data_IF_002672873560
#
_entry.id   IF_002672873560
#
_cell.length_a   1.000
_cell.length_b   1.000
_cell.length_c   1.000
_cell.angle_alpha   90.00
_cell.angle_beta   90.00
_cell.angle_gamma   90.00
#
_symmetry.space_group_name_H-M   'P 1'
#
loop_
_entity.id
_entity.type
_entity.pdbx_description
1 polymer ?
#
# COMPACT_ATOMS: atom_id res chain seq x y z
N UNK A 1 21.79 -19.43 -1.26
CA UNK A 1 20.40 -18.59 -1.06
C UNK A 1 20.30 -16.84 -1.40
N UNK A 2 19.42 -16.92 -2.00
CA UNK A 2 19.23 -15.42 -2.09
C UNK A 2 17.42 -15.37 -1.99
N UNK A 3 17.37 -14.32 -1.09
CA UNK A 3 16.23 -13.86 -0.59
C UNK A 3 15.73 -12.82 -1.02
N UNK A 4 14.32 -11.74 -1.01
CA UNK A 4 13.80 -10.54 -1.57
C UNK A 4 12.60 -10.56 -1.18
N UNK A 5 12.07 -9.84 -0.18
CA UNK A 5 10.57 -9.44 0.26
C UNK A 5 9.70 -8.47 -1.36
N UNK A 6 8.60 -8.89 -1.80
CA UNK A 6 8.07 -8.02 -2.78
C UNK A 6 6.92 -8.02 -1.99
N UNK A 7 6.40 -6.79 -1.47
CA UNK A 7 4.78 -6.93 -0.83
C UNK A 7 5.19 -7.04 0.66
N UNK A 8 4.31 -8.26 1.16
CA UNK A 8 4.98 -9.12 2.34
C UNK A 8 5.54 -10.43 1.69
N UNK A 9 5.33 -10.86 0.93
CA UNK A 9 6.17 -12.61 0.13
C UNK A 9 7.47 -12.19 0.35
N UNK A 10 8.04 -13.43 0.72
CA UNK A 10 9.17 -13.84 0.70
C UNK A 10 9.40 -14.52 -0.57
N UNK A 11 10.57 -14.42 -1.60
CA UNK A 11 10.92 -15.01 -2.62
C UNK A 11 12.35 -15.23 -2.18
N UNK A 12 12.72 -16.72 -2.13
CA UNK A 12 13.81 -16.99 -1.84
C UNK A 12 14.35 -18.36 -2.87
N UNK A 13 15.37 -17.96 -3.44
CA UNK A 13 16.25 -18.94 -4.52
C UNK A 13 17.13 -19.33 -3.89
N UNK A 14 17.40 -20.83 -3.46
CA UNK A 14 18.95 -21.76 -3.25
C UNK A 14 18.96 -22.45 -4.53
N UNK A 15 20.60 -22.26 -5.05
CA UNK A 15 21.41 -22.49 -6.15
C UNK A 15 22.87 -22.94 -5.87
N UNK A 16 23.11 -23.74 -6.55
CA UNK A 16 24.51 -23.52 -7.14
C UNK A 16 25.19 -22.60 -8.36
N UNK A 17 26.47 -22.64 -8.44
CA UNK A 17 27.24 -21.31 -8.95
C UNK A 17 28.22 -22.19 -9.70
N UNK A 18 27.93 -23.08 -10.60
CA UNK A 18 28.84 -23.31 -11.29
C UNK A 18 29.63 -22.28 -12.49
N UNK A 19 30.57 -22.44 -12.54
CA UNK A 19 31.53 -21.20 -13.36
C UNK A 19 31.93 -21.69 -14.89
N UNK A 20 31.31 -20.43 -15.63
CA UNK A 20 31.34 -20.83 -16.83
C UNK A 20 32.93 -21.32 -18.01
N UNK A 21 33.83 -20.83 -17.29
CA UNK A 21 35.25 -20.61 -18.03
C UNK A 21 35.35 -20.79 -19.03
N UNK A 22 36.44 -21.72 -19.93
CA UNK A 22 36.20 -21.21 -21.71
C UNK A 22 35.67 -22.18 -22.47
N UNK A 23 34.18 -23.24 -21.60
CA UNK A 23 33.44 -23.79 -21.85
C UNK A 23 32.49 -23.63 -22.72
N UNK A 24 32.07 -24.06 -24.06
CA UNK A 24 30.56 -23.96 -24.79
C UNK A 24 29.49 -24.00 -23.65
N UNK A 25 28.99 -22.90 -22.90
CA UNK A 25 27.50 -23.27 -21.99
C UNK A 25 26.28 -23.68 -22.54
N UNK A 26 25.92 -22.39 -23.76
CA UNK A 26 24.59 -22.69 -23.93
C UNK A 26 25.11 -23.34 -25.63
N UNK A 27 23.71 -24.43 -25.81
CA UNK A 27 24.33 -25.92 -27.06
C UNK A 27 25.23 -27.14 -26.90
N UNK A 28 25.83 -26.75 -25.36
CA UNK A 28 26.57 -27.56 -24.67
C UNK A 28 26.58 -28.31 -23.54
N UNK A 29 27.19 -27.72 -22.82
CA UNK A 29 27.19 -27.96 -21.14
C UNK A 29 25.50 -27.60 -21.22
N UNK A 30 24.96 -27.26 -21.15
CA UNK A 30 23.30 -26.84 -21.35
C UNK A 30 22.83 -27.24 -22.66
N UNK A 31 22.07 -28.59 -22.92
CA UNK A 31 21.65 -28.78 -24.12
C UNK A 31 20.24 -27.98 -24.43
N UNK A 32 19.93 -27.61 -26.17
CA UNK A 32 18.70 -26.55 -25.80
C UNK A 32 18.02 -27.93 -26.31
N UNK A 33 16.57 -27.43 -26.01
CA UNK A 33 15.45 -28.38 -26.06
C UNK A 33 15.21 -29.48 -24.50
N UNK A 34 16.21 -29.32 -24.17
CA UNK A 34 16.29 -30.52 -22.63
C UNK A 34 16.17 -29.75 -21.34
N UNK A 35 15.30 -30.12 -20.18
CA UNK A 35 15.12 -29.60 -19.25
C UNK A 35 16.34 -29.78 -18.04
N UNK A 36 16.96 -28.35 -17.59
CA UNK A 36 17.90 -28.40 -17.03
C UNK A 36 17.44 -27.50 -15.92
N UNK A 37 18.63 -27.65 -14.86
CA UNK A 37 18.35 -27.81 -13.26
C UNK A 37 18.70 -26.50 -12.85
N UNK A 38 18.74 -25.08 -14.01
CA UNK A 38 19.05 -23.80 -13.72
C UNK A 38 19.80 -23.43 -12.73
N UNK A 39 21.13 -24.47 -12.49
CA UNK A 39 22.43 -24.28 -11.26
C UNK A 39 22.65 -25.64 -11.98
N UNK A 40 23.75 -25.92 -10.51
CA UNK A 40 24.93 -27.18 -10.83
C UNK A 40 24.18 -28.04 -9.26
N UNK A 41 24.58 -29.35 -9.48
CA UNK A 41 24.20 -30.30 -8.21
C UNK A 41 22.57 -30.16 -7.85
N UNK A 42 22.54 -30.07 -6.63
CA UNK A 42 21.00 -30.20 -6.59
C UNK A 42 20.02 -29.26 -7.80
N UNK A 43 19.04 -29.88 -7.29
CA UNK A 43 17.79 -29.18 -7.72
C UNK A 43 18.04 -27.09 -7.38
N UNK A 44 17.77 -26.50 -8.58
CA UNK A 44 17.37 -24.94 -8.34
C UNK A 44 16.21 -25.12 -7.51
N UNK A 45 16.13 -24.48 -6.11
CA UNK A 45 14.63 -24.31 -5.40
C UNK A 45 14.35 -22.79 -5.70
N UNK A 46 12.91 -22.46 -6.30
CA UNK A 46 12.77 -20.97 -5.71
C UNK A 46 11.11 -21.12 -4.87
N UNK A 47 11.01 -20.72 -3.69
CA UNK A 47 9.76 -20.18 -2.74
C UNK A 47 9.05 -19.15 -2.31
N UNK A 48 8.05 -19.39 -2.39
CA UNK A 48 6.98 -18.11 -2.25
C UNK A 48 6.58 -18.62 -0.92
N UNK A 49 6.24 -17.31 0.13
CA UNK A 49 5.66 -17.48 1.06
C UNK A 49 3.90 -17.39 1.17
N UNK A 50 3.54 -16.73 -0.13
CA UNK A 50 2.20 -16.62 -0.30
C UNK A 50 2.21 -16.64 -1.81
N UNK A 51 1.03 -16.84 -2.14
CA UNK A 51 0.74 -17.08 -3.67
C UNK A 51 1.08 -15.38 -4.67
N UNK A 52 1.70 -16.03 -5.77
CA UNK A 52 1.76 -14.88 -6.63
C UNK A 52 2.06 -15.00 -8.27
N UNK A 53 2.40 -14.16 -8.74
CA UNK A 53 2.05 -14.07 -10.41
C UNK A 53 3.16 -14.19 -10.51
N UNK A 54 3.57 -15.33 -11.47
CA UNK A 54 4.33 -15.33 -12.83
C UNK A 54 4.21 -15.08 -14.13
N UNK A 55 5.33 -13.95 -14.46
CA UNK A 55 4.53 -13.34 -15.77
C UNK A 55 3.06 -13.24 -16.12
N UNK A 56 2.22 -13.18 -15.07
CA UNK A 56 0.81 -12.54 -14.90
C UNK A 56 0.33 -13.84 -14.69
N UNK A 57 0.90 -15.45 -14.67
CA UNK A 57 0.49 -16.66 -14.55
C UNK A 57 0.15 -16.65 -12.83
N UNK A 58 -1.06 -17.76 -12.34
CA UNK A 58 -0.59 -17.80 -11.13
C UNK A 58 -0.13 -19.03 -11.04
N UNK A 59 0.66 -18.70 -10.09
CA UNK A 59 0.91 -19.51 -8.61
C UNK A 59 0.97 -19.67 -7.10
N UNK A 60 0.55 -20.61 -6.89
CA UNK A 60 0.65 -20.99 -5.30
C UNK A 60 1.70 -20.91 -4.56
N UNK A 61 1.13 -20.66 -3.10
CA UNK A 61 2.64 -20.80 -2.07
C UNK A 61 3.32 -21.85 -1.86
N UNK A 62 4.73 -21.76 -1.62
CA UNK A 62 5.15 -23.52 -1.61
C UNK A 62 6.78 -23.31 -2.12
N UNK A 63 7.70 -24.26 -2.46
CA UNK A 63 8.93 -24.60 -2.51
C UNK A 63 8.97 -25.54 -3.89
N UNK A 64 9.17 -24.54 -5.23
CA UNK A 64 9.46 -25.33 -6.56
C UNK A 64 11.13 -25.50 -6.83
N UNK A 65 10.62 -26.62 -7.15
CA UNK A 65 12.07 -27.12 -8.23
C UNK A 65 12.13 -26.26 -9.52
N UNK A 66 12.93 -25.48 -10.01
CA UNK A 66 13.34 -24.22 -10.41
C UNK A 66 13.96 -25.22 -11.82
N UNK A 67 13.37 -25.22 -13.51
CA UNK A 67 13.76 -25.84 -14.53
C UNK A 67 13.67 -25.00 -15.52
N UNK A 68 14.50 -24.86 -16.47
CA UNK A 68 14.32 -24.15 -17.67
C UNK A 68 14.91 -24.92 -18.72
N UNK A 69 13.98 -25.22 -20.29
CA UNK A 69 14.21 -25.35 -21.44
C UNK A 69 14.70 -24.64 -22.00
N UNK A 70 16.10 -24.28 -22.18
CA UNK A 70 16.46 -23.50 -23.27
C UNK A 70 16.40 -23.60 -24.74
N UNK A 71 15.68 -22.43 -25.53
CA UNK A 71 16.21 -22.78 -26.51
C UNK A 71 17.41 -21.37 -27.07
N UNK A 72 17.58 -21.30 -28.92
CA UNK A 72 17.90 -19.84 -29.22
C UNK A 72 17.46 -18.76 -29.19
N UNK A 73 15.71 -18.74 -29.13
CA UNK A 73 15.08 -17.53 -29.07
C UNK A 73 14.16 -17.19 -27.83
N UNK A 74 13.98 -18.49 -27.56
CA UNK A 74 12.61 -18.23 -26.53
C UNK A 74 13.62 -19.58 -25.25
N UNK A 75 12.26 -19.14 -24.09
CA UNK A 75 13.41 -20.42 -23.00
C UNK A 75 11.82 -20.26 -21.79
N UNK A 76 11.65 -22.04 -21.70
CA UNK A 76 10.25 -22.43 -21.01
C UNK A 76 11.27 -22.54 -19.80
N UNK A 77 10.45 -21.30 -18.53
CA UNK A 77 10.88 -21.28 -17.26
C UNK A 77 9.63 -22.34 -16.62
N UNK A 78 10.08 -23.18 -15.44
CA UNK A 78 9.44 -24.23 -15.00
C UNK A 78 9.29 -24.26 -13.51
N UNK A 79 7.88 -24.25 -12.77
CA UNK A 79 7.93 -24.59 -11.23
C UNK A 79 7.55 -25.84 -11.39
N UNK A 80 8.52 -27.13 -10.97
CA UNK A 80 7.93 -28.47 -10.49
C UNK A 80 7.32 -28.54 -9.08
N UNK A 81 6.58 -29.06 -8.50
CA UNK A 81 6.29 -29.47 -7.39
C UNK A 81 7.62 -30.72 -6.96
N UNK A 82 8.07 -30.95 -7.75
CA UNK A 82 9.36 -31.91 -6.73
C UNK A 82 10.52 -31.11 -7.04
N UNK A 83 11.21 -31.12 -5.43
CA UNK A 83 12.00 -29.55 -5.17
C UNK A 83 13.10 -30.26 -4.89
N UNK A 84 12.95 -31.38 -4.76
CA UNK A 84 14.34 -32.26 -3.48
C UNK A 84 14.89 -33.52 -4.85
N UNK A 85 14.58 -33.44 -5.81
CA UNK A 85 15.50 -34.52 -6.88
C UNK A 85 16.28 -33.46 -6.93
N UNK A 86 17.44 -34.76 -7.35
CA UNK A 86 19.02 -34.45 -7.90
C UNK A 86 19.28 -34.16 -9.33
N UNK A 87 18.90 -32.72 -9.66
CA UNK A 87 19.23 -31.92 -11.03
C UNK A 87 18.05 -32.18 -11.75
N UNK A 88 17.74 -32.70 -12.64
CA UNK A 88 16.70 -32.87 -13.85
C UNK A 88 16.53 -33.99 -14.68
N UNK A 89 17.44 -35.54 -13.93
CA UNK A 89 17.44 -36.69 -14.54
C UNK A 89 16.16 -37.39 -14.32
N UNK A 90 15.54 -36.77 -13.19
CA UNK A 90 14.29 -37.47 -13.05
C UNK A 90 12.71 -36.74 -13.32
N UNK A 91 13.27 -35.47 -14.04
CA UNK A 91 12.35 -34.81 -13.95
C UNK A 91 10.77 -34.97 -15.04
N UNK A 92 9.82 -35.00 -14.30
CA UNK A 92 8.86 -35.30 -14.74
C UNK A 92 7.71 -34.48 -15.21
N UNK A 93 7.05 -33.92 -16.39
CA UNK A 93 6.41 -32.58 -16.55
C UNK A 93 5.05 -32.88 -16.06
N UNK A 94 4.71 -33.98 -15.61
CA UNK A 94 3.29 -34.13 -15.13
C UNK A 94 3.39 -33.18 -13.24
N UNK A 95 4.63 -33.19 -12.68
CA UNK A 95 4.66 -32.55 -11.47
C UNK A 95 5.10 -30.68 -11.73
N UNK A 96 4.41 -30.55 -12.95
CA UNK A 96 4.81 -28.80 -13.13
C UNK A 96 3.63 -28.53 -12.55
N UNK A 97 4.09 -27.26 -11.85
CA UNK A 97 2.57 -26.21 -11.10
C UNK A 97 2.29 -25.68 -12.46
N UNK A 98 3.66 -24.95 -12.92
CA UNK A 98 3.75 -24.09 -13.70
C UNK A 98 4.84 -23.80 -14.80
N UNK A 99 4.56 -23.47 -16.18
CA UNK A 99 5.63 -22.83 -16.88
C UNK A 99 4.95 -21.21 -17.57
N UNK A 100 6.19 -20.84 -18.27
CA UNK A 100 5.95 -19.41 -18.47
C UNK A 100 7.40 -19.55 -19.63
N UNK A 101 6.97 -19.09 -20.42
CA UNK A 101 7.91 -18.72 -21.91
C UNK A 101 8.57 -17.16 -21.28
N UNK A 102 9.62 -17.60 -21.54
CA UNK A 102 10.67 -16.02 -21.06
C UNK A 102 11.82 -15.78 -22.48
N UNK A 103 11.82 -14.23 -22.91
CA UNK A 103 12.68 -14.19 -23.39
C UNK A 103 14.25 -13.67 -22.99
N UNK A 104 15.50 -14.71 -23.28
CA UNK A 104 16.87 -14.62 -23.34
C UNK A 104 17.29 -13.09 -23.50
N UNK A 105 18.39 -12.32 -22.89
CA UNK A 105 18.95 -11.27 -23.11
C UNK A 105 20.39 -11.25 -23.09
N UNK A 106 21.02 -10.48 -24.42
CA UNK A 106 22.72 -10.78 -23.75
C UNK A 106 22.78 -10.10 -22.60
N UNK A 107 24.09 -10.23 -22.34
CA UNK A 107 24.18 -9.86 -20.89
C UNK A 107 25.61 -9.50 -20.79
N UNK A 108 26.00 -8.52 -19.99
CA UNK A 108 28.08 -8.49 -19.33
C UNK A 108 28.59 -9.93 -19.12
N UNK A 109 29.28 -10.21 -19.86
CA UNK A 109 29.50 -12.02 -19.54
C UNK A 109 30.14 -11.87 -17.30
N UNK A 110 29.16 -12.88 -17.65
CA UNK A 110 29.18 -13.22 -16.05
C UNK A 110 30.10 -14.42 -15.59
N UNK A 111 31.25 -15.20 -15.02
CA UNK A 111 31.57 -16.54 -14.88
C UNK A 111 31.10 -17.51 -14.21
N UNK A 112 30.48 -17.26 -13.05
CA UNK A 112 29.62 -17.69 -11.82
C UNK A 112 28.49 -17.68 -12.30
N UNK A 113 27.49 -18.80 -12.43
CA UNK A 113 25.88 -18.38 -12.31
C UNK A 113 25.36 -17.63 -11.35
N UNK A 114 24.85 -16.76 -11.33
CA UNK A 114 24.04 -15.59 -10.22
C UNK A 114 22.58 -15.72 -10.69
N UNK A 115 21.39 -15.61 -9.56
CA UNK A 115 20.53 -14.79 -9.66
C UNK A 115 20.33 -13.29 -8.81
N UNK A 116 19.13 -12.76 -9.42
CA UNK A 116 19.18 -11.54 -8.83
C UNK A 116 17.92 -11.32 -8.96
N UNK A 117 17.02 -10.07 -8.05
CA UNK A 117 16.45 -9.36 -8.38
C UNK A 117 16.51 -7.69 -8.62
N UNK A 118 15.82 -7.93 -9.83
CA UNK A 118 15.98 -6.82 -10.72
C UNK A 118 14.13 -5.48 -10.34
N UNK A 119 14.61 -4.56 -11.06
CA UNK A 119 13.31 -3.46 -11.11
C UNK A 119 12.72 -3.87 -9.97
N UNK A 120 12.74 -3.86 -8.34
CA UNK A 120 11.98 -3.61 -7.58
C UNK A 120 10.71 -2.33 -7.21
N UNK A 121 9.74 -3.15 -7.24
CA UNK A 121 8.18 -2.19 -7.40
C UNK A 121 7.70 -2.40 -5.61
N UNK A 122 7.00 -2.07 -5.27
CA UNK A 122 6.19 -2.14 -3.81
C UNK A 122 5.04 -3.97 -4.11
N UNK A 123 5.24 -4.03 -5.56
CA UNK A 123 3.92 -5.12 -5.39
C UNK A 123 4.70 -6.23 -6.64
N UNK A 124 6.02 -6.02 -7.45
CA UNK A 124 6.52 -6.30 -7.88
C UNK A 124 8.35 -6.62 -8.11
N UNK A 125 8.78 -7.52 -8.61
CA UNK A 125 10.09 -7.48 -9.37
C UNK A 125 10.46 -8.68 -10.40
N UNK A 126 11.56 -8.20 -10.80
CA UNK A 126 12.50 -9.14 -12.03
C UNK A 126 13.07 -10.07 -11.41
N UNK A 127 12.97 -11.26 -11.82
CA UNK A 127 13.94 -12.14 -11.35
C UNK A 127 15.28 -12.62 -12.28
N UNK A 128 15.87 -12.25 -12.03
CA UNK A 128 17.34 -12.92 -13.25
C UNK A 128 17.99 -14.00 -12.82
N UNK A 129 18.20 -14.94 -14.13
CA UNK A 129 19.11 -15.77 -13.98
C UNK A 129 20.33 -14.97 -14.70
N UNK A 130 21.66 -14.80 -14.56
CA UNK A 130 23.01 -14.12 -15.13
C UNK A 130 23.60 -15.08 -15.25
N UNK A 131 24.41 -15.51 -16.55
CA UNK A 131 25.89 -16.57 -16.28
C UNK A 131 25.88 -16.19 -17.94
N UNK A 132 27.27 -16.94 -18.07
CA UNK A 132 28.25 -16.65 -19.32
C UNK A 132 27.40 -15.16 -19.99
N UNK A 133 26.91 -14.45 -21.18
CA UNK A 133 26.44 -13.67 -21.82
C UNK A 133 25.49 -13.37 -21.49
N UNK A 134 24.25 -14.31 -21.11
CA UNK A 134 23.13 -13.99 -21.05
C UNK A 134 22.39 -13.94 -19.28
N UNK A 135 21.39 -12.99 -19.53
CA UNK A 135 20.57 -13.02 -18.80
C UNK A 135 18.82 -13.25 -18.88
N UNK A 136 18.81 -14.20 -18.24
CA UNK A 136 16.74 -14.56 -18.21
C UNK A 136 16.10 -14.39 -17.12
N UNK A 137 15.36 -13.09 -17.55
CA UNK A 137 14.56 -12.29 -16.68
C UNK A 137 13.11 -13.06 -16.95
N UNK A 138 12.78 -13.03 -15.58
CA UNK A 138 10.72 -13.16 -15.54
C UNK A 138 10.78 -12.58 -14.27
N UNK A 139 9.32 -11.91 -14.61
CA UNK A 139 8.52 -11.18 -13.61
C UNK A 139 7.68 -11.69 -12.87
N UNK A 140 7.94 -11.47 -10.82
CA UNK A 140 7.15 -12.13 -10.15
C UNK A 140 6.10 -11.17 -9.68
N UNK A 141 4.80 -10.91 -9.11
CA UNK A 141 4.11 -9.86 -9.16
C UNK A 141 3.07 -10.39 -7.96
N UNK A 142 3.33 -9.89 -6.76
CA UNK A 142 1.81 -10.16 -5.88
C UNK A 142 0.71 -9.42 -5.44
N UNK A 143 -0.14 -9.86 -5.74
CA UNK A 143 -1.20 -8.98 -5.05
C UNK A 143 -1.23 -8.10 -4.17
N UNK A 144 -0.96 -7.58 -4.22
CA UNK A 144 -1.12 -6.50 -2.47
C UNK A 144 -2.32 -6.19 -1.79
N UNK A 145 -2.95 -5.87 -2.46
CA UNK A 145 -4.29 -5.46 -2.30
C UNK A 145 -4.73 -6.63 -1.88
N UNK A 146 -5.32 -7.54 -2.39
CA UNK A 146 -5.88 -9.48 -1.69
C UNK A 146 -5.60 -9.51 -0.99
N UNK A 147 -4.14 -9.60 -0.91
CA UNK A 147 -3.68 -10.12 0.52
C UNK A 147 -3.61 -9.26 1.56
N UNK A 148 -3.69 -7.63 1.34
CA UNK A 148 -4.07 -7.18 2.74
C UNK A 148 -5.45 -7.50 3.28
N UNK A 149 -6.68 -7.25 2.01
CA UNK A 149 -7.84 -7.49 2.27
C UNK A 149 -8.24 -8.89 3.09
N UNK A 150 -7.33 -10.15 2.70
CA UNK A 150 -7.49 -11.44 3.27
C UNK A 150 -6.86 -10.90 5.15
N UNK A 151 -6.02 -10.49 5.18
CA UNK A 151 -5.37 -10.31 6.11
C UNK A 151 -5.99 -9.75 7.28
N UNK A 152 -6.70 -8.16 6.92
CA UNK A 152 -7.88 -7.63 7.51
C UNK A 152 -9.18 -8.77 7.65
N UNK A 153 -9.42 -9.63 6.87
CA UNK A 153 -10.62 -10.33 7.46
C UNK A 153 -10.25 -11.40 7.95
N UNK A 154 -9.24 -11.80 8.34
CA UNK A 154 -8.90 -12.65 9.76
C UNK A 154 -8.02 -12.03 10.45
N UNK A 155 -7.85 -10.71 10.85
CA UNK A 155 -7.59 -10.25 12.34
C UNK A 155 -8.84 -9.48 12.63
N UNK A 156 -10.33 -9.37 11.96
CA UNK A 156 -11.60 -8.52 12.37
C UNK A 156 -12.22 -10.29 12.24
N UNK A 157 -11.88 -11.59 12.21
CA UNK A 157 -12.71 -12.40 13.24
C UNK A 157 -12.53 -12.76 14.71
N UNK A 158 -10.80 -11.95 14.83
CA UNK A 158 -10.28 -12.08 16.05
C UNK A 158 -11.19 -11.29 17.43
N UNK A 159 -10.68 -10.70 18.17
CA UNK A 159 -11.37 -9.75 19.54
C UNK A 159 -11.58 -8.47 18.92
N UNK A 160 -10.95 -7.98 17.82
CA UNK A 160 -11.33 -6.99 16.96
C UNK A 160 -12.43 -6.50 17.00
N UNK A 161 -13.25 -7.88 16.09
CA UNK A 161 -14.22 -8.04 15.93
C UNK A 161 -15.55 -7.26 17.24
N UNK A 162 -15.42 -7.37 18.13
CA UNK A 162 -16.28 -6.46 19.57
C UNK A 162 -15.78 -4.91 19.79
N UNK A 163 -15.34 -4.81 18.69
CA UNK A 163 -14.61 -3.15 19.13
C UNK A 163 -15.18 -2.40 17.94
N UNK A 164 -15.49 -1.07 17.71
CA UNK A 164 -15.59 -0.38 16.53
C UNK A 164 -14.27 -0.09 15.59
N UNK A 165 -13.39 0.07 16.66
CA UNK A 165 -11.89 0.73 15.73
C UNK A 165 -11.75 -0.13 15.03
N UNK A 166 -11.09 -1.29 14.88
CA UNK A 166 -10.67 -2.71 14.52
C UNK A 166 -11.45 -2.11 12.77
N UNK A 167 -12.84 -2.19 12.61
CA UNK A 167 -13.60 -2.33 11.59
C UNK A 167 -13.40 -1.03 10.74
N UNK A 168 -13.61 0.26 11.92
CA UNK A 168 -12.85 1.89 11.42
C UNK A 168 -11.75 1.98 10.71
N UNK A 169 -10.55 1.42 11.35
CA UNK A 169 -9.43 1.59 10.39
C UNK A 169 -9.54 0.52 9.39
N UNK A 170 -9.63 -0.73 9.10
CA UNK A 170 -9.76 -1.38 8.06
C UNK A 170 -10.67 -1.09 6.85
N UNK A 171 -12.29 -0.15 7.44
CA UNK A 171 -12.88 0.44 6.25
C UNK A 171 -12.03 1.65 5.99
N UNK A 172 -11.68 1.87 6.53
CA UNK A 172 -10.49 4.22 6.02
C UNK A 172 -9.17 3.31 5.32
N UNK A 173 -8.47 2.19 5.47
CA UNK A 173 -7.49 1.74 4.50
C UNK A 173 -8.29 1.57 3.41
N UNK A 174 -9.24 0.73 3.34
CA UNK A 174 -9.98 0.30 1.91
C UNK A 174 -10.37 1.46 0.62
N UNK A 175 -11.12 2.48 2.01
CA UNK A 175 -11.13 3.61 1.19
C UNK A 175 -9.77 4.70 0.63
N UNK A 176 -8.68 5.00 1.57
CA UNK A 176 -7.92 5.08 1.36
C UNK A 176 -7.06 4.89 0.15
N UNK A 177 -6.69 3.81 0.14
CA UNK A 177 -5.93 2.73 -1.06
C UNK A 177 -7.09 2.46 -2.11
N UNK A 178 -8.11 3.22 -2.32
CA UNK A 178 -9.15 2.85 -3.18
C UNK A 178 -9.50 1.34 -3.64
N UNK A 179 -9.32 0.30 -2.67
CA UNK A 179 -9.79 -0.46 -2.74
C UNK A 179 -10.84 -1.36 -1.97
N UNK A 180 -11.70 -2.31 -2.73
CA UNK A 180 -13.25 -2.86 -2.14
C UNK A 180 -14.20 -2.17 -1.84
N UNK A 181 -14.43 -1.03 -2.19
CA UNK A 181 -15.06 -0.18 -1.54
C UNK A 181 -17.03 -0.41 -1.20
N UNK A 182 -17.24 -1.47 -1.66
CA UNK A 182 -18.37 -2.13 -1.19
C UNK A 182 -18.57 -3.05 0.03
N UNK A 183 -16.99 -3.45 0.44
CA UNK A 183 -16.75 -4.01 1.69
C UNK A 183 -16.23 -2.82 2.97
N UNK A 184 -15.74 -2.11 2.23
CA UNK A 184 -14.94 -0.45 3.29
C UNK A 184 -16.73 -0.26 3.69
N UNK A 185 -17.94 -0.24 3.20
CA UNK A 185 -19.46 0.38 3.72
C UNK A 185 -19.58 -0.61 4.44
N UNK A 186 -19.42 -1.98 4.07
CA UNK A 186 -19.92 -3.18 5.36
C UNK A 186 -19.16 -3.16 6.57
N UNK A 187 -17.78 -2.64 6.63
CA UNK A 187 -17.04 -2.47 7.69
C UNK A 187 -17.25 -1.26 8.36
N UNK A 188 -18.04 -0.08 7.78
CA UNK A 188 -17.99 0.93 8.56
C UNK A 188 -19.74 0.77 8.86
N UNK A 189 -20.16 -0.14 8.45
CA UNK A 189 -21.64 -0.44 9.23
C UNK A 189 -21.79 -1.51 10.47
N UNK A 190 -20.29 -2.31 10.02
CA UNK A 190 -20.32 -3.34 11.59
C UNK A 190 -19.75 -2.18 12.69
N UNK A 191 -18.73 -1.39 12.23
CA UNK A 191 -18.39 -0.61 13.34
C UNK A 191 -19.39 0.87 14.42
N UNK A 192 -20.50 0.76 13.15
CA UNK A 192 -21.44 1.59 13.67
C UNK A 192 -22.03 0.70 14.66
N UNK A 193 -22.30 -0.70 14.23
CA UNK A 193 -23.02 -1.67 14.70
C UNK A 193 -22.77 -2.02 16.17
N UNK A 194 -21.67 -1.91 16.80
CA UNK A 194 -20.39 -2.24 17.61
C UNK A 194 -20.53 -0.84 18.74
N UNK A 195 -20.29 0.70 17.97
CA UNK A 195 -20.43 1.79 18.93
C UNK A 195 -20.68 3.06 17.86
N UNK A 196 -21.33 3.19 17.80
CA UNK A 196 -21.80 4.57 17.05
C UNK A 196 -21.48 5.60 17.71
N UNK A 197 -20.47 6.26 16.70
CA UNK A 197 -19.07 7.63 16.78
C UNK A 197 -19.40 8.06 15.92
N UNK A 198 -18.49 9.59 15.93
CA UNK A 198 -18.15 10.23 14.99
C UNK A 198 -17.20 9.72 13.60
N UNK A 199 -16.03 8.57 14.10
CA UNK A 199 -15.23 8.37 13.65
C UNK A 199 -15.84 7.70 12.48
N UNK A 200 -16.52 6.71 12.86
CA UNK A 200 -17.20 5.89 11.69
C UNK A 200 -18.44 6.17 11.43
N UNK A 201 -19.05 7.48 11.70
CA UNK A 201 -19.73 8.01 10.38
C UNK A 201 -19.47 8.96 9.41
N UNK A 202 -17.78 9.79 9.92
CA UNK A 202 -17.01 10.39 8.64
C UNK A 202 -16.49 9.61 7.75
N UNK A 203 -15.77 7.77 8.20
CA UNK A 203 -15.68 6.72 7.30
C UNK A 203 -16.71 6.62 6.37
N UNK A 204 -17.76 6.46 7.30
CA UNK A 204 -18.79 6.25 6.37
C UNK A 204 -19.23 7.13 4.88
N UNK A 205 -19.80 8.05 6.00
CA UNK A 205 -19.15 9.46 4.39
C UNK A 205 -18.39 9.16 3.52
N UNK A 206 -17.06 9.61 3.73
CA UNK A 206 -15.86 9.18 2.94
C UNK A 206 -15.91 7.81 2.04
N UNK A 207 -16.25 6.62 2.37
CA UNK A 207 -16.77 5.76 1.46
C UNK A 207 -17.87 5.57 0.62
N UNK A 208 -18.98 6.38 1.19
CA UNK A 208 -19.98 6.65 0.28
C UNK A 208 -19.90 7.69 -0.88
N UNK A 209 -18.83 8.49 -0.42
CA UNK A 209 -18.27 9.96 -1.55
C UNK A 209 -17.30 9.10 -2.50
N UNK A 210 -16.27 8.02 -1.99
CA UNK A 210 -15.77 7.30 -3.27
C UNK A 210 -16.69 6.40 -4.03
N UNK A 211 -17.69 6.01 -3.53
CA UNK A 211 -18.60 4.91 -4.39
C UNK A 211 -19.64 6.28 -5.16
N UNK A 212 -19.80 7.28 -4.90
CA UNK A 212 -20.26 8.06 -5.77
C UNK A 212 -21.69 8.56 -4.94
N UNK A 213 -22.15 8.33 -4.25
CA UNK A 213 -23.54 7.67 -3.21
C UNK A 213 -23.47 9.37 -2.09
N UNK A 214 -23.56 10.41 -3.38
CA UNK A 214 -23.16 11.97 -2.74
C UNK A 214 -24.05 12.19 -1.78
N UNK A 215 -25.67 11.78 -1.78
CA UNK A 215 -26.76 12.53 -0.75
C UNK A 215 -26.83 11.45 0.56
N UNK A 216 -26.34 10.36 0.38
CA UNK A 216 -26.04 9.50 1.21
C UNK A 216 -24.52 9.72 2.22
N UNK A 217 -23.43 10.35 1.57
CA UNK A 217 -22.10 11.01 2.12
C UNK A 217 -22.94 12.05 3.02
N UNK A 218 -23.59 12.76 2.77
CA UNK A 218 -23.77 13.71 3.62
C UNK A 218 -25.04 13.84 4.63
N UNK A 219 -25.50 13.04 4.28
CA UNK A 219 -26.31 12.37 5.49
C UNK A 219 -25.27 11.78 6.45
N UNK A 220 -24.55 10.66 6.24
CA UNK A 220 -23.80 10.47 7.14
C UNK A 220 -22.45 11.38 7.98
N UNK A 221 -22.37 12.44 6.91
CA UNK A 221 -21.53 13.71 7.49
C UNK A 221 -22.22 14.36 8.61
N UNK A 222 -23.36 14.59 8.11
CA UNK A 222 -24.22 15.26 8.82
C UNK A 222 -24.50 14.91 10.22
N UNK A 223 -24.82 13.33 10.38
CA UNK A 223 -24.70 12.60 11.75
C UNK A 223 -23.37 12.43 12.56
N UNK A 224 -22.42 12.00 11.86
CA UNK A 224 -20.97 12.28 12.49
C UNK A 224 -21.13 13.54 13.07
N UNK A 225 -21.26 14.65 12.62
CA UNK A 225 -20.96 16.11 13.27
C UNK A 225 -21.93 16.72 14.49
N UNK A 226 -23.09 15.91 14.89
CA UNK A 226 -24.09 15.82 15.48
C UNK A 226 -23.42 15.22 16.54
N UNK A 227 -22.47 14.16 16.76
CA UNK A 227 -21.88 13.41 17.79
C UNK A 227 -20.48 14.27 17.65
N UNK A 228 -19.86 14.75 16.91
CA UNK A 228 -18.64 15.25 17.43
C UNK A 228 -18.05 15.86 18.64
N UNK A 229 -17.47 15.88 19.30
CA UNK A 229 -16.84 16.66 20.04
C UNK A 229 -16.64 18.40 19.45
N UNK A 230 -16.11 19.53 19.98
CA UNK A 230 -15.87 20.71 19.17
C UNK A 230 -14.40 20.86 18.63
N UNK A 231 -13.02 19.90 19.20
CA UNK A 231 -12.38 19.60 18.10
C UNK A 231 -12.40 19.10 16.83
N UNK A 232 -13.32 17.76 17.26
CA UNK A 232 -13.33 16.84 16.01
C UNK A 232 -13.97 17.99 14.77
N UNK A 233 -15.33 18.75 15.31
CA UNK A 233 -15.58 19.90 14.18
C UNK A 233 -14.82 20.39 13.64
N UNK A 234 -13.83 21.51 14.40
CA UNK A 234 -12.97 21.96 14.28
C UNK A 234 -11.86 21.37 13.26
N UNK A 235 -11.47 20.02 13.68
CA UNK A 235 -10.57 19.20 12.44
C UNK A 235 -10.80 19.15 10.98
N UNK A 236 -12.41 18.60 11.11
CA UNK A 236 -13.11 18.51 10.04
C UNK A 236 -13.28 19.64 8.82
N UNK A 237 -13.35 20.95 9.70
CA UNK A 237 -13.75 22.17 8.53
C UNK A 237 -11.99 22.52 8.39
N UNK A 238 -10.81 22.03 9.15
CA UNK A 238 -9.40 22.14 8.53
C UNK A 238 -9.42 20.95 7.32
N UNK A 239 -9.81 20.28 7.22
CA UNK A 239 -10.18 19.11 6.37
C UNK A 239 -10.25 19.79 5.46
N UNK A 240 -11.63 20.34 5.29
CA UNK A 240 -12.36 21.15 3.67
C UNK A 240 -11.63 21.75 3.23
N UNK A 241 -10.83 22.62 4.24
CA UNK A 241 -10.11 23.63 3.79
C UNK A 241 -8.54 22.63 2.95
N UNK A 242 -7.76 22.06 3.66
CA UNK A 242 -7.02 21.45 2.67
C UNK A 242 -7.68 20.49 1.50
N UNK A 243 -8.63 20.22 0.97
CA UNK A 243 -9.64 19.86 -0.09
C UNK A 243 -10.25 21.26 -0.88
N UNK A 244 -9.47 22.63 -0.47
CA UNK A 244 -10.33 23.61 -0.96
C UNK A 244 -12.08 24.25 -1.61
N UNK A 245 -12.27 23.11 0.19
CA UNK A 245 -13.84 23.96 0.20
C UNK A 245 -13.44 24.44 1.08
N UNK A 246 -13.50 25.79 1.01
CA UNK A 246 -13.59 27.04 2.20
C UNK A 246 -14.95 27.20 2.26
N UNK A 247 -15.59 27.77 1.66
CA UNK A 247 -16.84 28.06 2.16
C UNK A 247 -17.60 27.28 3.15
N UNK A 248 -17.65 25.64 3.16
CA UNK A 248 -18.04 24.71 3.63
C UNK A 248 -17.27 24.54 5.41
N UNK A 249 -16.36 25.03 4.69
CA UNK A 249 -15.04 25.10 6.16
C UNK A 249 -15.59 26.00 7.07
N UNK A 250 -15.66 27.66 6.58
CA UNK A 250 -15.97 28.65 7.30
C UNK A 250 -17.35 28.63 7.85
N UNK A 251 -18.03 28.06 7.16
CA UNK A 251 -19.68 28.00 7.68
C UNK A 251 -19.30 27.16 8.95
N UNK A 252 -18.46 25.73 9.06
CA UNK A 252 -18.98 24.79 10.35
C UNK A 252 -18.03 25.65 11.40
N UNK A 253 -16.81 26.34 11.05
CA UNK A 253 -15.93 27.52 11.95
C UNK A 253 -17.01 28.36 12.75
N UNK A 254 -18.08 28.99 12.34
CA UNK A 254 -18.62 29.95 12.61
C UNK A 254 -19.71 29.14 13.95
N UNK A 255 -20.34 28.18 12.49
CA UNK A 255 -21.06 27.52 13.84
C UNK A 255 -20.92 26.78 15.04
N UNK A 256 -18.90 26.39 15.21
CA UNK A 256 -18.18 25.73 16.16
C UNK A 256 -17.99 26.71 17.29
N UNK A 257 -17.59 28.17 16.67
CA UNK A 257 -17.35 29.15 17.52
C UNK A 257 -18.97 29.56 18.57
N UNK A 258 -19.76 29.50 17.73
CA UNK A 258 -20.72 29.96 18.04
C UNK A 258 -21.61 28.73 19.26
N UNK A 259 -21.40 27.27 19.15
CA UNK A 259 -21.57 26.76 19.90
C UNK A 259 -20.59 26.59 21.22
N UNK A 260 -19.64 26.64 21.04
CA UNK A 260 -18.80 26.31 21.93
C UNK A 260 -17.74 27.42 22.17
N UNK A 261 -18.03 28.61 22.15
CA UNK A 261 -17.33 29.74 22.56
C UNK A 261 -15.74 30.07 23.31
N UNK A 262 -15.87 29.20 24.39
CA UNK A 262 -14.78 28.96 25.38
C UNK A 262 -13.70 28.32 24.78
N UNK A 263 -13.57 27.38 23.55
CA UNK A 263 -12.89 26.74 23.55
C UNK A 263 -11.49 27.26 22.76
N UNK A 264 -10.37 27.25 23.04
CA UNK A 264 -9.36 28.46 22.03
C UNK A 264 -8.89 28.36 20.69
N UNK A 265 -9.02 26.80 19.95
CA UNK A 265 -9.04 26.64 18.56
C UNK A 265 -10.58 26.84 18.09
N UNK A 266 -11.59 27.54 18.70
CA UNK A 266 -12.58 28.15 17.85
C UNK A 266 -12.37 29.03 17.46
N UNK A 267 -11.71 30.05 17.88
CA UNK A 267 -11.21 31.30 17.67
C UNK A 267 -10.15 31.75 16.92
N UNK A 268 -9.17 30.82 16.74
CA UNK A 268 -8.59 30.36 15.56
C UNK A 268 -9.08 29.77 14.07
N UNK A 269 -10.28 29.60 14.16
CA UNK A 269 -11.23 28.95 13.42
C UNK A 269 -11.78 30.16 13.01
N UNK A 270 -12.34 31.33 13.71
CA UNK A 270 -12.65 32.74 13.32
C UNK A 270 -11.80 33.45 12.93
N UNK A 271 -10.74 33.58 13.38
CA UNK A 271 -9.32 34.06 12.63
C UNK A 271 -9.56 33.83 10.87
N UNK A 272 -9.24 32.21 11.01
CA UNK A 272 -9.53 32.16 9.21
C UNK A 272 -10.44 33.14 8.51
N UNK A 273 -11.87 32.81 9.06
CA UNK A 273 -12.90 33.30 8.31
C UNK A 273 -12.85 34.90 8.15
N UNK A 274 -12.14 35.23 9.22
CA UNK A 274 -11.93 37.11 8.71
C UNK A 274 -10.99 37.18 8.00
N UNK A 275 -9.54 36.48 8.22
CA UNK A 275 -8.33 36.61 7.28
C UNK A 275 -9.18 35.85 5.78
N UNK A 276 -9.65 35.51 5.50
CA UNK A 276 -10.15 34.91 4.28
C UNK A 276 -11.24 36.37 3.78
N UNK A 277 -12.01 37.03 4.68
CA UNK A 277 -12.45 38.47 4.27
C UNK A 277 -11.72 39.87 3.59
N UNK A 278 -10.60 39.56 4.47
CA UNK A 278 -8.93 40.39 3.87
C UNK A 278 -9.13 41.14 5.69
N UNK A 279 -10.08 41.13 6.90
CA UNK A 279 -9.77 41.75 8.04
C UNK A 279 -8.78 40.69 8.48
N UNK A 280 -7.82 41.31 8.30
CA UNK A 280 -6.21 40.64 8.81
C UNK A 280 -6.27 41.36 10.97
N UNK A 281 -7.33 42.95 10.82
CA UNK A 281 -7.28 43.59 12.30
C UNK A 281 -8.08 42.07 12.97
N UNK A 282 -9.10 42.15 12.62
CA UNK A 282 -10.15 41.18 13.28
C UNK A 282 -9.65 39.41 13.41
N UNK A 283 -9.26 39.28 12.29
CA UNK A 283 -8.20 37.71 12.40
C UNK A 283 -7.07 38.02 13.29
N UNK A 284 -6.66 38.91 13.84
CA UNK A 284 -5.44 39.12 14.58
C UNK A 284 -5.92 39.24 16.07
N UNK A 285 -6.94 39.47 16.11
CA UNK A 285 -7.70 39.90 17.58
C UNK A 285 -8.33 38.16 18.01
N UNK A 286 -8.88 38.05 17.34
CA UNK A 286 -9.18 36.37 17.49
C UNK A 286 -8.32 35.88 17.59
N UNK A 287 -7.22 35.51 16.81
CA UNK A 287 -5.83 34.23 17.15
C UNK A 287 -5.27 35.05 18.57
N UNK A 288 -5.03 36.44 18.81
CA UNK A 288 -4.70 36.63 19.89
C UNK A 288 -5.37 35.81 21.24
N UNK A 289 -6.82 35.84 21.44
CA UNK A 289 -8.02 34.91 22.24
C UNK A 289 -7.59 33.87 21.95
N UNK A 290 -7.26 33.14 21.11
CA UNK A 290 -6.68 31.56 20.85
C UNK A 290 -5.66 31.80 21.59
N UNK A 291 -4.65 32.28 21.47
CA UNK A 291 -3.56 32.39 21.89
C UNK A 291 -3.17 32.48 23.74
N UNK A 292 -4.07 33.39 24.02
CA UNK A 292 -4.20 32.98 26.01
C UNK A 292 -5.09 31.71 26.17
N UNK A 293 -5.63 31.62 25.37
CA UNK A 293 -6.17 30.24 26.12
C UNK A 293 -5.64 28.88 25.53
N UNK A 294 -4.44 28.94 24.82
CA UNK A 294 -4.20 27.56 24.07
C UNK A 294 -3.26 26.94 25.07
N UNK A 295 -2.88 25.52 25.17
CA UNK A 295 -2.36 24.82 25.75
C UNK A 295 -0.78 25.41 25.01
N UNK A 296 0.55 24.82 26.57
CA UNK A 296 1.89 25.48 26.25
C UNK A 296 2.24 24.79 24.51
N UNK A 297 2.02 23.55 24.39
CA UNK A 297 2.50 23.12 23.51
C UNK A 297 2.07 23.27 21.95
N UNK A 298 0.74 24.40 22.09
CA UNK A 298 0.51 24.76 21.38
C UNK A 298 0.58 26.47 21.11
N UNK A 299 1.45 27.38 22.31
CA UNK A 299 1.03 28.86 21.85
C UNK A 299 2.41 29.50 21.06
N UNK A 300 3.36 28.80 20.82
CA UNK A 300 4.73 28.91 19.94
C UNK A 300 3.53 28.59 18.55
N UNK A 301 3.22 27.67 17.85
CA UNK A 301 2.21 27.71 16.96
C UNK A 301 1.67 28.87 16.97
N UNK A 302 0.69 28.79 17.62
CA UNK A 302 -0.55 30.04 17.71
C UNK A 302 0.08 31.52 17.19
N UNK A 303 1.30 31.67 18.02
CA UNK A 303 2.31 32.79 18.29
C UNK A 303 2.71 33.37 16.96
N UNK A 304 3.38 32.64 15.99
CA UNK A 304 3.51 32.78 14.89
C UNK A 304 2.45 32.77 13.56
N UNK A 305 1.06 32.56 14.29
CA UNK A 305 0.16 32.89 13.31
C UNK A 305 -0.66 34.38 13.45
N UNK A 306 -0.32 34.95 15.07
CA UNK A 306 -0.69 36.20 15.32
C UNK A 306 0.31 37.14 14.62
N UNK A 307 1.48 36.79 14.20
CA UNK A 307 2.66 37.56 13.78
C UNK A 307 2.77 37.65 12.24
N UNK A 308 1.64 36.36 11.98
CA UNK A 308 1.23 36.33 10.39
C UNK A 308 0.30 37.80 9.70
N UNK A 309 -0.64 37.27 10.62
CA UNK A 309 -1.96 37.99 10.38
C UNK A 309 -1.85 39.70 10.43
N UNK A 310 -0.92 40.35 11.93
CA UNK A 310 -0.61 41.16 11.85
C UNK A 310 0.28 42.02 10.70
N UNK A 311 1.14 41.32 10.06
CA UNK A 311 1.79 41.66 8.69
C UNK A 311 0.97 41.49 7.61
N UNK A 312 -0.45 41.21 7.67
CA UNK A 312 -1.07 41.37 6.83
C UNK A 312 -1.01 39.79 5.94
N UNK A 313 -0.33 38.68 6.49
CA UNK A 313 -0.09 37.36 5.85
C UNK A 313 -1.76 36.55 5.79
N UNK A 314 -2.08 36.06 4.80
CA UNK A 314 -2.40 35.26 4.77
C UNK A 314 -2.47 33.72 5.37
N UNK A 315 -3.46 33.72 6.22
CA UNK A 315 -2.81 32.28 7.37
C UNK A 315 -3.77 30.95 6.79
N UNK A 316 -4.43 31.18 5.52
CA UNK A 316 -5.45 30.15 4.50
C UNK A 316 -4.82 29.51 3.68
N UNK A 317 -3.55 29.92 3.60
CA UNK A 317 -2.51 29.77 2.52
C UNK A 317 -1.24 28.64 2.64
#
# INVERSE_FOLDING_TARGET
>A
MLTQRIGITDVTISYHRPLAGSRKIWGGVVPYGQPWRAGANENTTIQFTDPVLVEGKPLDRGTYGLHMIPTADEWTVIFSKNSTSWGSFTYDPKEDALRVNVKPQPAEFHDALTYDFDQLKPDSAVVSLRWEKLAVPFNVSVKVNDMVEASLHNQLRGLAQYTWFGWDDAANYLVDNKMNLEEALKYTDKSIENEERFDNLATKSKVLAAMGHKDEAAAAQNKALEKASPLQIHMFARGLQGQNRQDEAFAIFRTNAKKYPDQWFVHSGLARVYCAQGDFSNAAKEMKVALASAPDAQKSYVEGLVKRLESKDDINK
#
